data_IF_109202369453
#
_entry.id   IF_109202369453
#
_cell.length_a   1.000
_cell.length_b   1.000
_cell.length_c   1.000
_cell.angle_alpha   90.00
_cell.angle_beta   90.00
_cell.angle_gamma   90.00
#
_symmetry.space_group_name_H-M   'P 1'
#
loop_
_entity.id
_entity.type
_entity.pdbx_description
1 polymer ?
#
# COMPACT_ATOMS: atom_id res chain seq x y z
N UNK A 1 30.29 2.27 -6.66
CA UNK A 1 28.75 3.21 -7.01
C UNK A 1 27.62 2.21 -6.69
N UNK A 2 27.32 1.82 -5.57
CA UNK A 2 26.09 1.30 -5.13
C UNK A 2 24.87 2.24 -5.52
N UNK A 3 24.10 1.36 -6.75
CA UNK A 3 23.13 1.84 -7.23
C UNK A 3 22.23 1.04 -6.10
N UNK A 4 21.73 1.86 -5.08
CA UNK A 4 20.33 1.14 -4.14
C UNK A 4 19.37 1.11 -5.12
N UNK A 5 18.68 0.03 -5.24
CA UNK A 5 17.50 -0.24 -6.59
C UNK A 5 16.63 0.29 -5.55
N UNK A 6 16.17 2.03 -5.73
CA UNK A 6 15.37 2.34 -5.40
C UNK A 6 14.41 2.50 -6.57
N UNK A 7 12.77 1.68 -6.24
CA UNK A 7 12.17 1.99 -6.60
C UNK A 7 10.94 3.34 -6.95
N UNK A 8 12.04 4.51 -6.34
CA UNK A 8 11.41 5.62 -6.27
C UNK A 8 12.25 6.85 -7.10
N UNK A 9 11.48 7.40 -8.56
CA UNK A 9 12.61 8.41 -9.21
C UNK A 9 11.54 9.87 -8.67
N UNK A 10 12.87 10.80 -8.41
CA UNK A 10 12.11 11.91 -8.16
C UNK A 10 12.00 12.60 -9.00
N UNK A 11 10.51 13.07 -9.47
CA UNK A 11 10.04 13.95 -10.19
C UNK A 11 10.88 15.36 -10.20
N UNK A 12 10.86 16.23 -11.26
CA UNK A 12 11.31 17.84 -11.40
C UNK A 12 10.37 18.42 -10.32
N UNK A 13 9.08 18.60 -10.34
CA UNK A 13 8.22 19.00 -9.12
C UNK A 13 8.59 18.55 -8.20
N UNK A 14 9.53 17.69 -7.25
CA UNK A 14 9.65 17.34 -5.70
C UNK A 14 8.66 16.20 -5.41
N UNK A 15 7.84 15.74 -6.16
CA UNK A 15 7.43 14.01 -6.03
C UNK A 15 8.33 12.92 -6.50
N UNK A 16 7.50 12.00 -5.90
CA UNK A 16 8.47 10.28 -6.41
C UNK A 16 7.48 9.81 -7.10
N UNK A 17 7.85 9.21 -8.18
CA UNK A 17 7.49 8.30 -8.88
C UNK A 17 7.81 6.91 -8.82
N UNK A 18 6.38 6.12 -8.36
CA UNK A 18 6.64 4.83 -7.86
C UNK A 18 7.09 3.63 -9.51
N UNK A 19 7.82 3.23 -9.21
CA UNK A 19 8.29 2.55 -10.51
C UNK A 19 9.47 1.01 -9.95
N UNK A 20 8.98 -0.14 -10.84
CA UNK A 20 9.14 -1.35 -11.07
C UNK A 20 8.64 -1.99 -9.88
N UNK A 21 7.51 -1.72 -10.00
CA UNK A 21 6.31 -2.43 -9.26
C UNK A 21 5.79 -4.31 -9.54
N UNK A 22 6.18 -4.74 -10.61
CA UNK A 22 5.83 -5.67 -11.28
C UNK A 22 6.17 -6.95 -10.15
N UNK A 23 6.73 -6.71 -9.22
CA UNK A 23 6.69 -7.45 -7.98
C UNK A 23 6.21 -7.35 -6.90
N UNK A 24 5.21 -6.39 -6.93
CA UNK A 24 3.99 -5.65 -6.29
C UNK A 24 3.13 -6.76 -6.11
N UNK A 25 2.02 -7.41 -5.14
CA UNK A 25 1.15 -8.08 -4.65
C UNK A 25 1.68 -9.09 -4.93
N UNK A 26 0.93 -10.16 -6.11
CA UNK A 26 0.95 -11.74 -5.69
C UNK A 26 2.18 -11.88 -5.73
N UNK A 27 3.36 -11.23 -6.50
CA UNK A 27 4.61 -11.63 -6.18
C UNK A 27 5.29 -11.23 -5.12
N UNK A 28 5.29 -10.16 -4.48
CA UNK A 28 5.53 -9.77 -3.44
C UNK A 28 5.01 -10.16 -2.23
N UNK A 29 3.92 -10.76 -2.33
CA UNK A 29 3.11 -11.23 -0.95
C UNK A 29 3.94 -12.86 -0.67
N UNK A 30 4.66 -13.55 -1.55
CA UNK A 30 5.59 -14.43 -1.10
C UNK A 30 6.71 -13.99 -0.54
N UNK A 31 6.95 -12.94 -0.32
CA UNK A 31 8.53 -12.54 0.22
C UNK A 31 7.90 -11.24 1.27
N UNK A 32 6.98 -11.51 1.82
CA UNK A 32 6.05 -10.54 2.93
C UNK A 32 7.00 -10.59 4.21
N UNK A 33 7.56 -11.83 4.83
CA UNK A 33 8.60 -11.81 5.69
C UNK A 33 9.51 -11.22 5.39
N UNK A 34 10.29 -11.45 4.65
CA UNK A 34 11.52 -10.71 3.99
C UNK A 34 11.72 -9.09 4.07
N UNK A 35 10.09 -8.70 3.70
CA UNK A 35 10.28 -7.37 3.34
C UNK A 35 9.69 -6.95 4.67
N UNK A 36 8.68 -7.15 5.40
CA UNK A 36 8.22 -6.70 6.66
C UNK A 36 9.05 -6.15 7.82
N UNK A 37 9.95 -6.74 8.14
CA UNK A 37 11.15 -6.65 9.00
C UNK A 37 11.93 -5.30 8.54
N UNK A 38 11.78 -4.58 7.52
CA UNK A 38 12.40 -2.67 6.97
C UNK A 38 10.94 -2.35 6.78
N UNK A 39 9.78 -2.50 6.01
CA UNK A 39 8.48 -1.87 5.90
C UNK A 39 8.01 -1.33 7.23
N UNK A 40 7.96 -2.70 8.06
CA UNK A 40 7.03 -1.88 9.31
C UNK A 40 7.76 -0.80 10.08
N UNK A 41 9.28 -1.47 10.24
CA UNK A 41 10.17 0.14 11.41
C UNK A 41 10.15 1.39 10.79
N UNK A 42 10.07 1.16 8.93
CA UNK A 42 9.77 2.37 8.12
C UNK A 42 8.55 3.41 8.69
N UNK A 43 7.16 2.53 8.52
CA UNK A 43 6.15 3.29 8.79
C UNK A 43 5.95 3.70 10.57
N UNK A 44 6.72 2.87 11.20
CA UNK A 44 6.45 3.34 12.59
C UNK A 44 7.32 4.28 13.11
N UNK A 45 8.20 4.52 12.63
CA UNK A 45 9.47 5.88 12.58
C UNK A 45 8.66 7.38 12.25
N UNK A 46 7.78 7.23 11.64
CA UNK A 46 7.08 8.56 11.33
C UNK A 46 5.47 8.67 11.92
N UNK A 47 4.74 9.53 12.04
CA UNK A 47 4.13 10.05 12.45
C UNK A 47 3.40 10.97 11.54
N UNK A 48 3.80 11.01 10.33
CA UNK A 48 3.02 12.05 9.11
C UNK A 48 2.63 11.30 8.13
N UNK A 49 1.20 11.91 8.04
CA UNK A 49 0.20 11.18 7.00
C UNK A 49 -0.33 12.55 6.02
N UNK A 50 -0.08 12.45 4.94
CA UNK A 50 -1.01 13.36 4.24
C UNK A 50 -2.71 13.60 4.56
N UNK A 51 -3.37 14.05 4.74
CA UNK A 51 -4.90 14.00 5.10
C UNK A 51 -5.40 13.41 4.00
N UNK A 52 -5.42 13.87 2.61
CA UNK A 52 -6.07 12.77 1.42
C UNK A 52 -5.61 11.18 1.79
N UNK A 53 -4.60 11.12 1.69
CA UNK A 53 -4.35 9.42 2.10
C UNK A 53 -4.69 8.91 3.14
N UNK A 54 -4.51 9.28 4.93
CA UNK A 54 -4.80 8.68 5.75
C UNK A 54 -6.59 8.61 5.47
N UNK A 55 -7.63 10.03 4.64
CA UNK A 55 -8.65 9.55 4.86
C UNK A 55 -9.26 8.23 4.00
N UNK A 56 -8.27 8.35 2.69
CA UNK A 56 -8.72 7.48 1.78
C UNK A 56 -8.45 6.36 2.47
N UNK A 57 -7.45 5.40 3.00
CA UNK A 57 -7.13 4.42 4.38
C UNK A 57 -8.11 4.44 4.86
N UNK A 58 -8.46 5.16 5.87
CA UNK A 58 -9.99 5.07 6.88
C UNK A 58 -11.30 4.81 5.57
N UNK A 59 -11.48 5.31 4.54
CA UNK A 59 -12.50 4.90 3.49
C UNK A 59 -12.52 3.06 3.47
N UNK A 60 -11.05 2.80 2.66
CA UNK A 60 -11.16 1.23 2.59
C UNK A 60 -11.11 0.47 3.64
N UNK A 61 -10.28 0.53 4.65
CA UNK A 61 -10.82 -0.12 6.41
C UNK A 61 -11.96 0.05 6.34
N UNK A 62 -13.13 0.92 6.67
CA UNK A 62 -14.64 1.15 7.06
C UNK A 62 -15.32 0.04 5.77
N UNK A 63 -15.11 -0.17 4.54
CA UNK A 63 -15.60 -0.36 3.47
C UNK A 63 -15.05 -1.85 3.48
N UNK A 64 -14.02 -2.35 3.86
CA UNK A 64 -13.49 -3.69 3.88
C UNK A 64 -13.44 -4.07 2.29
N UNK A 65 -13.05 -3.63 1.43
CA UNK A 65 -13.38 -3.24 0.15
C UNK A 65 -12.19 -3.19 -0.95
N UNK A 66 -11.12 -3.20 -0.14
CA UNK A 66 -9.31 -2.67 -0.83
C UNK A 66 -9.81 -3.72 -2.21
N UNK A 67 -9.47 -5.17 -2.06
CA UNK A 67 -9.29 -5.86 -3.43
C UNK A 67 -10.60 -5.19 -4.47
N UNK A 68 -11.81 -5.46 -4.02
CA UNK A 68 -12.88 -5.09 -5.12
C UNK A 68 -12.83 -3.98 -5.59
N UNK A 69 -12.09 -2.31 -4.78
CA UNK A 69 -12.23 -1.13 -5.86
C UNK A 69 -11.03 -1.48 -7.01
N UNK A 70 -9.83 -1.87 -6.43
CA UNK A 70 -8.88 -2.61 -7.27
C UNK A 70 -9.11 -3.48 -8.09
N UNK A 71 -10.04 -4.52 -8.21
CA UNK A 71 -10.21 -5.04 -9.17
C UNK A 71 -11.31 -4.03 -9.93
N UNK A 72 -11.70 -2.64 -9.61
CA UNK A 72 -12.84 -2.15 -10.52
C UNK A 72 -11.81 -1.43 -11.29
N UNK A 73 -10.65 -0.78 -10.74
CA UNK A 73 -9.78 0.15 -11.53
C UNK A 73 -9.26 -1.13 -12.52
N UNK A 74 -8.68 -2.16 -12.03
CA UNK A 74 -7.81 -2.93 -12.86
C UNK A 74 -9.13 -3.39 -14.19
N UNK A 75 -9.98 -4.00 -14.01
CA UNK A 75 -11.00 -4.21 -15.10
C UNK A 75 -11.30 -2.59 -15.78
N UNK A 76 -11.06 -1.43 -15.30
CA UNK A 76 -11.80 -0.32 -15.83
C UNK A 76 -10.74 0.39 -16.91
N UNK A 77 -8.85 0.26 -16.58
CA UNK A 77 -7.86 0.28 -17.33
C UNK A 77 -7.26 -0.66 -17.89
N UNK A 78 -7.54 -2.19 -18.01
CA UNK A 78 -6.70 -3.08 -18.21
C UNK A 78 -7.64 -3.66 -19.24
N UNK A 79 -7.64 -3.28 -20.73
CA UNK A 79 -8.36 -4.09 -21.53
C UNK A 79 -8.66 -5.52 -22.02
N UNK A 80 -7.34 -5.94 -21.07
CA UNK A 80 -6.93 -7.61 -21.27
C UNK A 80 -7.36 -8.58 -19.60
N UNK A 81 -7.95 -7.32 -19.23
CA UNK A 81 -8.80 -8.07 -18.09
C UNK A 81 -9.32 -9.13 -17.85
N UNK A 82 -9.80 -9.57 -18.88
CA UNK A 82 -10.83 -10.64 -18.97
C UNK A 82 -10.26 -11.80 -19.42
N UNK A 83 -8.65 -12.02 -19.68
CA UNK A 83 -7.77 -12.83 -19.90
C UNK A 83 -6.53 -13.04 -19.31
N UNK A 84 -6.38 -11.61 -18.42
CA UNK A 84 -5.59 -11.65 -17.41
C UNK A 84 -6.00 -11.80 -15.87
N UNK A 85 -5.08 -12.82 -15.28
CA UNK A 85 -5.75 -13.18 -13.69
C UNK A 85 -5.24 -12.23 -12.54
N UNK A 86 -6.02 -12.32 -11.37
CA UNK A 86 -6.32 -11.43 -10.61
C UNK A 86 -5.90 -11.83 -9.23
N UNK A 87 -5.95 -11.44 -8.10
CA UNK A 87 -5.81 -11.59 -6.56
C UNK A 87 -6.51 -13.39 -6.41
N UNK A 88 -5.84 -13.90 -5.62
CA UNK A 88 -6.83 -14.62 -5.68
C UNK A 88 -7.84 -14.47 -4.33
N UNK A 89 -8.73 -15.25 -3.51
CA UNK A 89 -9.08 -14.66 -2.26
C UNK A 89 -8.09 -14.88 -1.01
N UNK A 90 -6.94 -15.47 -0.96
CA UNK A 90 -6.29 -15.25 -0.03
C UNK A 90 -5.52 -13.74 -0.09
N UNK A 91 -4.85 -13.73 -1.20
CA UNK A 91 -4.54 -12.56 -1.73
C UNK A 91 -5.40 -11.33 -1.26
N UNK A 92 -6.45 -11.62 -1.77
CA UNK A 92 -7.23 -10.15 -1.48
C UNK A 92 -7.54 -10.04 -0.16
N UNK A 93 -7.76 -11.12 0.67
CA UNK A 93 -7.43 -10.73 2.23
C UNK A 93 -6.37 -10.43 2.97
N UNK A 94 -5.15 -11.02 2.35
CA UNK A 94 -3.69 -10.09 2.86
C UNK A 94 -4.01 -8.73 2.31
N UNK A 95 -4.35 -8.45 0.92
CA UNK A 95 -4.38 -6.94 0.66
C UNK A 95 -5.13 -6.07 1.73
N UNK A 96 -6.32 -6.50 2.15
CA UNK A 96 -7.19 -5.73 3.19
C UNK A 96 -6.32 -5.99 4.60
N UNK A 97 -5.95 -6.81 5.02
CA UNK A 97 -5.35 -6.60 6.14
C UNK A 97 -4.08 -5.66 6.30
N UNK A 98 -3.50 -5.62 4.94
CA UNK A 98 -2.49 -4.54 5.05
C UNK A 98 -2.81 -3.29 5.45
N UNK A 99 -4.28 -2.78 4.40
CA UNK A 99 -5.12 -1.89 4.63
C UNK A 99 -5.53 -1.50 6.30
N UNK A 100 -6.07 -2.54 7.12
CA UNK A 100 -6.40 -2.63 8.55
C UNK A 100 -5.19 -2.17 9.30
N UNK A 101 -3.85 -2.38 9.05
CA UNK A 101 -2.45 -2.34 9.57
C UNK A 101 -2.21 -1.04 9.20
N UNK A 102 -2.30 -0.40 8.01
CA UNK A 102 -1.65 1.14 8.11
C UNK A 102 -3.23 1.99 8.76
N UNK A 103 -3.97 1.61 8.50
CA UNK A 103 -5.02 2.41 9.59
C UNK A 103 -5.15 2.40 11.10
N UNK A 104 -4.46 1.38 11.66
CA UNK A 104 -4.49 1.08 12.87
C UNK A 104 -3.36 2.00 13.67
N UNK A 105 -2.04 2.36 12.66
CA UNK A 105 -0.90 2.85 12.77
C UNK A 105 -1.23 4.30 12.63
N UNK A 106 -2.04 5.24 11.43
CA UNK A 106 -2.56 6.10 11.98
C UNK A 106 -3.36 6.86 13.08
N UNK A 107 -4.60 5.45 13.50
CA UNK A 107 -5.46 5.88 14.66
C UNK A 107 -4.15 6.04 15.78
N UNK A 108 -3.20 5.31 15.67
CA UNK A 108 -2.10 5.27 16.90
C UNK A 108 -1.61 6.83 17.13
N UNK A 109 -1.24 7.29 15.83
CA UNK A 109 -0.35 8.12 15.63
C UNK A 109 -1.19 9.23 16.16
N UNK A 110 -1.96 9.34 15.35
CA UNK A 110 -3.56 10.33 16.15
C UNK A 110 -3.53 10.31 17.51
N UNK A 111 -4.15 9.17 18.43
CA UNK A 111 -3.58 9.27 19.96
C UNK A 111 -2.81 9.79 20.81
N UNK A 112 -1.47 9.73 19.61
CA UNK A 112 -0.36 10.29 20.48
C UNK A 112 -0.07 11.74 20.54
N UNK A 113 -0.96 12.44 19.00
CA UNK A 113 -0.88 13.69 19.24
C UNK A 113 -1.83 14.27 19.57
N UNK A 114 -3.07 13.75 19.97
CA UNK A 114 -3.79 14.51 21.47
C UNK A 114 -3.90 14.17 22.55
N UNK A 115 -2.63 13.58 23.11
CA UNK A 115 -1.86 13.37 24.65
C UNK A 115 -0.56 14.17 24.87
N UNK A 116 -0.10 15.06 23.65
CA UNK A 116 0.75 16.30 23.68
C UNK A 116 -0.01 17.59 23.85
#
# INVERSE_FOLDING_TARGET
MHRATSNLHRAPNGGLVFIDNEAGLVHGYRLLSMWDKYNEPLLRSVCIFREATAQRVWELHRLQNAASELLRLYRTHEPLSGRLGFLSEQQAQLLQGRIDFVHKHILHCKAMATSL
#
